data_IF_533680854414
#
_entry.id   IF_533680854414
#
_cell.length_a   1.000
_cell.length_b   1.000
_cell.length_c   1.000
_cell.angle_alpha   90.00
_cell.angle_beta   90.00
_cell.angle_gamma   90.00
#
_symmetry.space_group_name_H-M   'P 1'
#
loop_
_entity.id
_entity.type
_entity.pdbx_description
1 polymer ?
#
# COMPACT_ATOMS: atom_id res chain seq x y z
N UNK A 1 -6.79 -14.06 -2.33
CA UNK A 1 -5.57 -12.84 -3.57
C UNK A 1 -6.73 -11.96 -4.00
N UNK A 2 -5.60 -10.98 -4.22
CA UNK A 2 -6.36 -9.89 -4.74
C UNK A 2 -5.62 -9.39 -6.08
N UNK A 3 -5.96 -8.77 -6.51
CA UNK A 3 -5.50 -8.29 -8.44
C UNK A 3 -5.65 -7.10 -8.90
N UNK A 4 -4.89 -6.51 -9.15
CA UNK A 4 -3.15 -6.53 -8.60
C UNK A 4 -2.99 -6.70 -7.03
N UNK A 5 -2.05 -7.38 -7.15
CA UNK A 5 -1.68 -7.34 -5.88
C UNK A 5 -0.70 -6.12 -5.23
N UNK A 6 -0.56 -5.25 -5.88
CA UNK A 6 -0.15 -3.93 -6.28
C UNK A 6 -0.99 -2.99 -5.67
N UNK A 7 -2.72 -3.41 -5.61
CA UNK A 7 -3.48 -2.35 -5.60
C UNK A 7 -3.61 -2.41 -3.59
N UNK A 8 -3.49 -3.19 -3.06
CA UNK A 8 -3.06 -3.18 -1.39
C UNK A 8 -1.80 -2.01 -0.99
N UNK A 9 -1.31 -1.96 -2.21
CA UNK A 9 -0.51 -0.73 -1.39
C UNK A 9 -0.65 0.84 -2.56
N UNK A 10 -2.04 0.93 -2.94
CA UNK A 10 -2.74 2.05 -4.04
C UNK A 10 -1.64 2.06 -5.62
N UNK A 11 -0.99 1.39 -6.00
CA UNK A 11 -0.94 0.48 -7.54
C UNK A 11 -2.11 0.41 -7.75
N UNK A 12 -1.75 0.51 -9.71
CA UNK A 12 -2.78 -0.58 -10.47
C UNK A 12 -2.27 -0.27 -11.55
N UNK A 13 -3.34 -1.11 -12.80
CA UNK A 13 -2.63 -1.17 -14.04
C UNK A 13 -2.95 0.00 -14.89
N UNK A 14 -1.71 0.84 -15.78
CA UNK A 14 -1.82 2.06 -16.73
C UNK A 14 -2.94 1.84 -16.96
N UNK A 15 -3.83 2.97 -17.04
CA UNK A 15 -5.01 3.22 -18.02
C UNK A 15 -4.98 2.45 -19.40
N UNK A 16 -6.48 1.37 -19.63
CA UNK A 16 -6.11 1.27 -21.56
C UNK A 16 -5.57 -0.48 -21.39
N UNK A 17 -5.26 -1.48 -20.32
CA UNK A 17 -4.30 -2.42 -20.53
C UNK A 17 -4.46 -2.94 -19.41
N UNK A 18 -4.05 -4.30 -18.68
CA UNK A 18 -4.16 -5.17 -18.31
C UNK A 18 -2.49 -5.78 -17.59
N UNK A 19 -1.82 -5.41 -18.08
CA UNK A 19 -0.10 -6.13 -18.14
C UNK A 19 0.54 -5.23 -17.05
N UNK A 20 1.06 -3.68 -17.52
CA UNK A 20 2.03 -2.74 -16.54
C UNK A 20 0.72 -2.31 -15.54
N UNK A 21 1.75 -1.95 -14.49
CA UNK A 21 1.26 -1.02 -13.55
C UNK A 21 2.14 -0.13 -13.55
N UNK A 22 1.39 0.83 -12.53
CA UNK A 22 1.88 1.82 -11.64
C UNK A 22 1.90 1.43 -10.09
N UNK A 23 3.01 2.20 -9.88
CA UNK A 23 2.55 2.08 -7.61
C UNK A 23 2.04 3.42 -7.85
N UNK A 24 1.92 3.49 -6.62
CA UNK A 24 1.36 4.83 -5.94
C UNK A 24 2.29 5.64 -6.34
N UNK A 25 3.61 5.95 -6.47
CA UNK A 25 4.03 6.81 -7.05
C UNK A 25 4.20 7.52 -8.00
N UNK A 26 3.78 6.39 -8.74
CA UNK A 26 3.67 6.88 -10.57
C UNK A 26 2.41 7.35 -10.88
N UNK A 27 1.22 7.33 -9.77
CA UNK A 27 -0.49 6.91 -10.65
C UNK A 27 -0.54 9.22 -10.17
N UNK A 28 -1.51 9.10 -11.28
CA UNK A 28 -1.81 10.54 -11.16
C UNK A 28 -2.92 11.01 -10.02
N UNK A 29 -2.96 10.08 -9.20
CA UNK A 29 -3.52 10.50 -8.16
C UNK A 29 -2.38 10.52 -6.50
N UNK A 30 -1.41 10.55 -7.34
CA UNK A 30 -0.75 10.65 -6.06
C UNK A 30 0.60 11.75 -6.63
N UNK A 31 0.67 11.79 -7.95
CA UNK A 31 1.52 13.10 -8.84
C UNK A 31 0.91 14.23 -8.56
N UNK A 32 -0.70 14.22 -8.78
CA UNK A 32 -1.54 15.73 -8.57
C UNK A 32 -2.12 15.70 -7.09
N UNK A 33 -1.71 14.90 -6.17
CA UNK A 33 -2.20 14.89 -4.78
C UNK A 33 -3.67 15.01 -4.55
N UNK A 34 -4.14 14.70 -5.07
CA UNK A 34 -5.43 14.43 -5.25
C UNK A 34 -6.45 14.09 -3.96
N UNK A 35 -6.11 13.48 -3.45
CA UNK A 35 -6.47 12.72 -1.86
C UNK A 35 -5.24 13.37 -1.10
N UNK A 36 -4.22 13.80 -0.74
CA UNK A 36 -3.80 14.21 -0.39
C UNK A 36 -2.07 13.11 0.49
N UNK A 37 -2.32 12.30 -0.83
CA UNK A 37 -1.23 11.11 -0.82
C UNK A 37 0.12 11.39 -0.66
N UNK A 38 0.62 12.36 -1.55
CA UNK A 38 1.83 13.10 -1.72
C UNK A 38 2.43 13.90 -0.52
N UNK A 39 1.53 14.73 0.16
CA UNK A 39 1.06 15.21 1.21
C UNK A 39 1.56 14.72 2.60
N UNK A 40 1.17 13.66 2.92
CA UNK A 40 1.07 12.04 3.66
C UNK A 40 2.24 11.54 3.50
N UNK A 41 2.48 11.12 2.55
CA UNK A 41 4.07 10.17 2.38
C UNK A 41 5.03 11.53 2.55
N UNK A 42 5.16 12.22 2.13
CA UNK A 42 6.11 13.69 2.13
C UNK A 42 6.11 14.15 3.98
N UNK A 43 5.62 13.91 4.92
CA UNK A 43 4.89 13.56 5.80
C UNK A 43 5.30 12.95 6.44
N UNK A 44 6.08 11.66 6.47
CA UNK A 44 6.36 10.50 6.94
C UNK A 44 4.92 9.95 7.99
N UNK A 45 3.56 10.01 7.15
CA UNK A 45 2.38 9.11 7.40
C UNK A 45 1.86 8.20 7.05
N UNK A 46 2.46 8.09 5.87
CA UNK A 46 2.41 6.61 5.22
C UNK A 46 3.36 5.84 5.44
N UNK A 47 2.65 4.30 5.92
CA UNK A 47 3.81 3.24 6.20
C UNK A 47 3.47 1.80 5.08
N UNK A 48 4.19 1.79 4.63
CA UNK A 48 3.85 0.09 3.91
C UNK A 48 4.78 -0.89 4.80
N UNK A 49 3.84 -1.83 5.02
CA UNK A 49 4.18 -2.67 5.15
C UNK A 49 3.58 -4.64 4.74
N UNK A 50 4.35 -5.32 4.59
CA UNK A 50 4.17 -6.68 3.69
C UNK A 50 4.42 -7.91 5.11
N UNK A 51 3.59 -8.67 5.11
CA UNK A 51 3.97 -10.59 5.26
C UNK A 51 4.00 -11.16 4.14
N UNK A 52 4.74 -11.91 4.16
CA UNK A 52 5.39 -13.33 3.18
C UNK A 52 3.94 -14.71 3.44
N UNK A 53 2.89 -14.33 2.85
CA UNK A 53 1.43 -15.25 3.34
C UNK A 53 0.77 -14.60 2.18
N UNK A 54 -0.36 -15.62 2.18
CA UNK A 54 -1.85 -14.82 1.11
C UNK A 54 -2.29 -14.02 1.92
N UNK A 55 -3.76 -13.84 1.43
CA UNK A 55 -4.69 -12.98 1.63
C UNK A 55 -4.71 -13.06 2.81
N UNK A 56 -5.06 -12.21 3.87
CA UNK A 56 -5.28 -11.97 5.37
C UNK A 56 -4.98 -13.30 6.14
N UNK A 57 -3.77 -13.48 5.65
CA UNK A 57 -2.44 -14.22 6.80
C UNK A 57 -2.16 -13.55 7.20
N UNK A 58 -1.48 -14.50 8.56
CA UNK A 58 -0.47 -13.41 8.96
C UNK A 58 -0.25 -14.11 10.50
N UNK A 59 1.03 -14.35 10.77
CA UNK A 59 1.59 -15.07 12.53
C UNK A 59 1.22 -14.09 13.19
N UNK A 60 0.30 -14.66 14.73
CA UNK A 60 0.40 -13.46 15.99
C UNK A 60 1.37 -12.41 15.71
N UNK A 61 2.81 -13.05 16.03
CA UNK A 61 3.99 -12.23 16.26
C UNK A 61 4.35 -11.21 15.46
N UNK A 62 3.63 -11.27 14.29
CA UNK A 62 4.04 -10.51 12.81
C UNK A 62 2.99 -9.67 12.94
N UNK A 63 1.59 -9.65 13.31
CA UNK A 63 0.87 -8.82 14.09
C UNK A 63 1.30 -8.17 15.41
N UNK A 64 1.47 -8.69 16.30
CA UNK A 64 2.03 -8.08 18.03
C UNK A 64 3.13 -6.64 17.35
N UNK A 65 4.47 -7.37 16.16
CA UNK A 65 5.14 -6.73 16.14
C UNK A 65 5.23 -5.51 15.11
N UNK A 66 4.44 -5.64 14.27
CA UNK A 66 3.93 -4.65 13.53
C UNK A 66 2.63 -3.91 13.21
N UNK A 67 1.76 -4.03 14.32
CA UNK A 67 0.35 -3.46 14.35
C UNK A 67 0.21 -2.63 15.96
N UNK A 68 0.31 -3.63 16.37
CA UNK A 68 -0.33 -3.66 17.93
C UNK A 68 0.96 -2.95 18.42
N UNK A 69 1.76 -3.27 18.29
CA UNK A 69 2.96 -2.63 19.14
C UNK A 69 3.68 -1.38 18.49
N UNK A 70 2.86 -0.67 17.21
CA UNK A 70 3.62 0.16 16.38
C UNK A 70 2.92 1.58 16.44
N UNK A 71 1.64 0.90 16.27
CA UNK A 71 -0.22 2.15 15.69
C UNK A 71 -1.24 2.00 17.07
N UNK A 72 -1.02 0.98 17.75
CA UNK A 72 -2.31 1.26 18.86
C UNK A 72 -1.81 0.85 20.45
N UNK A 73 -1.09 1.60 20.79
CA UNK A 73 -0.50 1.75 22.38
C UNK A 73 -1.48 3.12 22.78
#
# INVERSE_FOLDING_TARGET
MVIPRESEWFGYYIPGQDKKLYTMYESPLYLQDKLGLKTLNDTGRITFLSSDSDHLQFTEQWFIDNIITKFLQ
#
